data_IF_645117347872
#
_entry.id   IF_645117347872
#
_cell.length_a   1.000
_cell.length_b   1.000
_cell.length_c   1.000
_cell.angle_alpha   90.00
_cell.angle_beta   90.00
_cell.angle_gamma   90.00
#
_symmetry.space_group_name_H-M   'P 1'
#
loop_
_entity.id
_entity.type
_entity.pdbx_description
1 polymer ?
#
# COMPACT_ATOMS: atom_id res chain seq x y z
N UNK A 1 -20.34 -27.86 -7.86
CA UNK A 1 -19.52 -26.58 -7.50
C UNK A 1 -18.08 -27.23 -6.68
N UNK A 2 -17.03 -26.92 -8.17
CA UNK A 2 -15.67 -27.58 -7.68
C UNK A 2 -14.81 -26.54 -6.49
N UNK A 3 -14.34 -27.00 -5.63
CA UNK A 3 -13.81 -25.63 -4.78
C UNK A 3 -12.27 -26.08 -5.45
N UNK A 4 -11.86 -24.52 -6.05
CA UNK A 4 -10.20 -24.62 -6.51
C UNK A 4 -9.63 -24.50 -5.14
N UNK A 5 -9.01 -25.16 -5.14
CA UNK A 5 -7.69 -25.49 -4.03
C UNK A 5 -6.47 -25.22 -4.47
N UNK A 6 -5.37 -24.12 -4.26
CA UNK A 6 -4.53 -24.08 -5.02
C UNK A 6 -3.28 -24.73 -4.75
N UNK A 7 -2.75 -25.13 -5.62
CA UNK A 7 -1.95 -26.41 -5.33
C UNK A 7 -0.78 -26.02 -4.56
N UNK A 8 -0.24 -24.67 -4.49
CA UNK A 8 1.15 -24.19 -3.68
C UNK A 8 1.20 -22.87 -3.85
N UNK A 9 1.48 -22.68 -2.84
CA UNK A 9 2.03 -20.48 -2.45
C UNK A 9 2.00 -19.70 -3.83
N UNK A 10 2.95 -20.38 -4.84
CA UNK A 10 3.23 -19.92 -5.49
C UNK A 10 2.50 -19.15 -6.57
N UNK A 11 1.37 -20.56 -7.05
CA UNK A 11 0.39 -19.86 -7.45
C UNK A 11 -1.02 -19.20 -7.10
N UNK A 12 -0.96 -19.09 -5.54
CA UNK A 12 -1.75 -18.23 -4.25
C UNK A 12 -1.08 -16.65 -4.77
N UNK A 13 0.41 -16.63 -5.00
CA UNK A 13 0.88 -15.28 -4.73
C UNK A 13 1.02 -14.73 -6.26
N UNK A 14 0.91 -15.72 -7.64
CA UNK A 14 0.34 -15.12 -8.70
C UNK A 14 -0.97 -15.03 -9.03
N UNK A 15 -1.74 -15.56 -8.24
CA UNK A 15 -3.08 -14.94 -8.13
C UNK A 15 -3.78 -13.55 -7.39
N UNK A 16 -2.61 -12.80 -7.00
CA UNK A 16 -2.12 -11.97 -6.15
C UNK A 16 -1.66 -10.96 -6.97
N UNK A 17 -0.72 -11.18 -7.96
CA UNK A 17 0.08 -10.09 -8.71
C UNK A 17 -0.76 -9.46 -9.56
N UNK A 18 -1.67 -8.97 -9.78
CA UNK A 18 -2.67 -8.53 -10.80
C UNK A 18 -3.01 -7.39 -9.40
N UNK A 19 -3.42 -8.04 -8.48
CA UNK A 19 -4.37 -7.18 -7.38
C UNK A 19 -2.83 -6.20 -6.77
N UNK A 20 -1.83 -6.73 -6.50
CA UNK A 20 -0.70 -6.19 -5.92
C UNK A 20 -0.56 -4.85 -7.23
N UNK A 21 -0.35 -5.05 -8.55
CA UNK A 21 -0.27 -4.17 -9.30
C UNK A 21 -0.95 -2.96 -9.91
N UNK A 22 -2.00 -3.29 -9.65
CA UNK A 22 -3.23 -2.12 -9.44
C UNK A 22 -3.06 -1.82 -8.24
N UNK A 23 -3.12 -2.00 -7.28
CA UNK A 23 -2.85 -1.34 -6.30
C UNK A 23 -1.33 -0.25 -5.62
N UNK A 24 -0.61 -0.66 -6.48
CA UNK A 24 1.08 0.28 -7.10
C UNK A 24 0.20 1.61 -7.76
N UNK A 25 -0.04 1.15 -8.92
CA UNK A 25 -0.72 2.08 -9.92
C UNK A 25 -1.41 3.23 -9.62
N UNK A 26 -2.37 2.66 -8.55
CA UNK A 26 -3.58 3.90 -8.08
C UNK A 26 -2.58 4.54 -6.68
N UNK A 27 -1.37 3.61 -6.26
CA UNK A 27 -0.54 4.49 -4.88
C UNK A 27 0.69 5.75 -6.24
N UNK A 28 1.19 5.14 -7.35
CA UNK A 28 1.55 5.77 -8.23
C UNK A 28 0.31 6.78 -8.90
N UNK A 29 -0.44 6.83 -8.84
CA UNK A 29 -1.81 7.64 -9.14
C UNK A 29 -1.60 9.08 -7.59
N UNK A 30 -2.13 8.73 -6.78
CA UNK A 30 -2.49 9.42 -5.38
C UNK A 30 -1.00 9.88 -5.16
N UNK A 31 0.07 9.62 -5.20
CA UNK A 31 1.54 10.27 -5.17
C UNK A 31 1.58 11.76 -5.92
N UNK A 32 1.29 11.57 -7.65
CA UNK A 32 1.37 12.71 -8.10
C UNK A 32 0.34 13.39 -8.02
N UNK A 33 -0.73 13.01 -7.53
CA UNK A 33 -1.67 14.31 -7.84
C UNK A 33 -1.31 15.02 -6.10
N UNK A 34 -1.12 14.29 -5.08
CA UNK A 34 -0.44 14.94 -3.85
C UNK A 34 0.54 16.03 -3.98
N UNK A 35 1.96 15.31 -4.58
CA UNK A 35 2.77 16.51 -5.29
C UNK A 35 2.50 17.41 -5.98
N UNK A 36 1.13 17.54 -7.22
CA UNK A 36 1.04 18.52 -7.37
C UNK A 36 -0.08 19.36 -6.29
N UNK A 37 -0.84 19.13 -5.80
CA UNK A 37 -1.80 19.54 -4.93
C UNK A 37 -0.40 20.35 -4.13
N UNK A 38 0.35 19.83 -3.41
CA UNK A 38 1.49 20.37 -2.37
C UNK A 38 2.17 21.85 -3.48
N UNK A 39 2.24 21.78 -4.76
CA UNK A 39 3.46 22.66 -5.70
C UNK A 39 2.18 23.73 -5.83
N UNK A 40 0.83 23.07 -5.85
CA UNK A 40 -0.54 24.35 -5.89
C UNK A 40 -0.36 25.19 -4.55
N UNK A 41 0.04 24.57 -3.27
CA UNK A 41 -0.21 25.08 -2.17
C UNK A 41 1.31 25.96 -1.93
N UNK A 42 2.06 26.07 -2.89
CA UNK A 42 3.64 26.96 -2.76
C UNK A 42 4.35 26.35 -2.27
N UNK A 43 4.32 24.65 -2.22
CA UNK A 43 5.70 24.02 -1.75
C UNK A 43 6.99 23.70 -2.88
N UNK A 44 8.20 24.02 -2.45
CA UNK A 44 9.14 23.85 -3.58
C UNK A 44 9.21 22.29 -4.34
N UNK A 45 9.67 22.03 -5.00
CA UNK A 45 9.81 20.86 -5.42
C UNK A 45 10.81 20.02 -4.75
N UNK A 46 11.85 20.47 -4.12
CA UNK A 46 12.99 20.10 -3.01
C UNK A 46 12.42 19.59 -1.78
N UNK A 47 11.07 20.74 -1.04
CA UNK A 47 10.61 20.60 0.01
C UNK A 47 9.78 19.02 0.00
N UNK A 48 9.05 18.93 -0.98
CA UNK A 48 7.94 17.94 -1.43
C UNK A 48 8.58 16.29 -1.74
N UNK A 49 9.85 16.39 -2.21
CA UNK A 49 10.58 15.04 -2.35
C UNK A 49 11.16 14.67 -1.23
N UNK A 50 11.52 15.83 -0.48
CA UNK A 50 12.14 15.58 1.40
C UNK A 50 11.26 15.11 2.09
N UNK A 51 9.64 15.24 1.81
CA UNK A 51 9.11 15.26 2.72
C UNK A 51 7.83 13.27 2.32
N UNK A 52 7.67 13.28 1.24
CA UNK A 52 7.06 12.48 0.45
C UNK A 52 7.41 10.85 1.15
N UNK A 53 8.86 10.62 1.16
CA UNK A 53 9.36 9.35 1.49
C UNK A 53 9.00 9.33 2.74
N UNK A 54 9.10 10.26 3.70
CA UNK A 54 8.82 10.08 5.36
C UNK A 54 7.49 9.94 5.95
N UNK A 55 6.20 10.67 4.84
CA UNK A 55 5.07 10.66 4.93
C UNK A 55 4.74 8.97 4.76
N UNK A 56 5.04 8.24 3.75
CA UNK A 56 4.60 7.15 3.26
C UNK A 56 5.21 6.12 4.53
N UNK A 57 6.39 6.47 4.64
CA UNK A 57 6.78 5.31 5.52
C UNK A 57 6.23 5.16 6.91
N UNK A 58 5.75 5.91 7.67
CA UNK A 58 4.72 6.67 8.73
C UNK A 58 3.48 6.02 8.48
N UNK A 59 3.20 5.98 7.41
CA UNK A 59 1.36 6.02 7.13
C UNK A 59 2.08 4.37 6.82
N UNK A 60 2.72 3.47 6.37
CA UNK A 60 3.19 2.13 6.17
C UNK A 60 3.07 1.65 7.64
N UNK A 61 3.93 2.08 8.28
CA UNK A 61 4.28 2.08 9.39
C UNK A 61 3.32 1.59 10.70
N UNK A 62 1.91 2.64 10.52
CA UNK A 62 0.84 2.68 10.73
C UNK A 62 -0.07 1.52 10.86
N UNK A 63 -0.39 1.08 9.15
CA UNK A 63 -0.73 0.16 8.35
C UNK A 63 -0.67 -0.54 8.84
N UNK A 64 0.74 -0.95 8.79
CA UNK A 64 1.49 -2.65 9.03
C UNK A 64 0.85 -3.20 10.53
N UNK A 65 1.04 -2.23 11.92
CA UNK A 65 0.60 -2.52 12.96
C UNK A 65 -0.56 -2.28 13.82
N UNK A 66 -1.99 -1.63 12.19
CA UNK A 66 -3.52 -2.10 12.18
C UNK A 66 -3.32 -3.06 12.10
N UNK A 67 -3.04 -3.85 10.83
CA UNK A 67 -3.15 -5.64 9.98
C UNK A 67 -3.00 -6.16 10.71
N UNK A 68 -1.64 -6.12 11.70
CA UNK A 68 -1.03 -6.85 12.83
C UNK A 68 -1.75 -6.94 14.13
N UNK A 69 -2.49 -6.51 14.56
CA UNK A 69 -3.50 -5.91 15.57
C UNK A 69 -4.44 -6.48 15.29
N UNK A 70 -5.13 -6.72 13.83
CA UNK A 70 -6.24 -7.75 13.66
C UNK A 70 -6.09 -8.86 13.29
N UNK A 71 -5.21 -9.35 12.93
CA UNK A 71 -4.42 -11.08 12.69
C UNK A 71 -4.24 -11.39 14.34
N UNK A 72 -3.42 -10.75 15.19
CA UNK A 72 -3.30 -11.02 16.87
C UNK A 72 -4.54 -11.28 17.43
N UNK A 73 -5.94 -10.31 17.23
CA UNK A 73 -7.25 -10.85 17.70
C UNK A 73 -8.02 -11.67 17.11
N UNK A 74 -7.54 -12.55 16.18
CA UNK A 74 -7.99 -13.70 14.98
C UNK A 74 -7.28 -15.03 15.58
N UNK A 75 -6.42 -15.02 16.19
CA UNK A 75 -5.45 -16.09 16.67
C UNK A 75 -5.52 -16.24 18.52
N UNK A 76 -6.62 -15.08 18.95
CA UNK A 76 -6.46 -15.35 20.70
C UNK A 76 -8.51 -15.46 20.54
N UNK A 77 -9.05 -15.61 20.08
CA UNK A 77 -10.60 -15.95 20.20
C UNK A 77 -10.46 -17.94 19.97
#
# INVERSE_FOLDING_TARGET
MTRYHHRNMEEVWLSFEWLLRSKLEELDHLSRQLYKDMQSAGAKPADIEAFLPGAFSELWSRVAAAEDSKIGRVRGA
#
